data_IF_616322644290
#
_entry.id   IF_616322644290
#
_cell.length_a   1.000
_cell.length_b   1.000
_cell.length_c   1.000
_cell.angle_alpha   90.00
_cell.angle_beta   90.00
_cell.angle_gamma   90.00
#
_symmetry.space_group_name_H-M   'P 1'
#
loop_
_entity.id
_entity.type
_entity.pdbx_description
1 polymer ?
#
# COMPACT_ATOMS: atom_id res chain seq x y z
N UNK A 1 -10.68 -10.93 -29.26
CA UNK A 1 -10.64 -10.50 -27.53
C UNK A 1 -9.88 -12.32 -27.23
N UNK A 2 -8.99 -11.30 -26.07
CA UNK A 2 -7.80 -12.93 -25.53
C UNK A 2 -8.98 -13.84 -25.14
N UNK A 3 -8.84 -15.25 -25.07
CA UNK A 3 -9.48 -16.05 -24.52
C UNK A 3 -9.24 -16.74 -23.05
N UNK A 4 -8.90 -16.05 -22.36
CA UNK A 4 -7.97 -15.95 -20.98
C UNK A 4 -9.49 -16.79 -19.82
N UNK A 5 -8.82 -17.75 -19.58
CA UNK A 5 -9.44 -18.63 -17.95
C UNK A 5 -9.39 -17.54 -17.11
N UNK A 6 -8.45 -16.97 -16.66
CA UNK A 6 -8.39 -16.12 -15.29
C UNK A 6 -7.95 -14.70 -16.15
N UNK A 7 -8.00 -13.74 -14.96
CA UNK A 7 -6.92 -12.32 -14.91
C UNK A 7 -6.50 -12.36 -13.75
N UNK A 8 -5.25 -11.92 -13.75
CA UNK A 8 -4.51 -11.57 -12.79
C UNK A 8 -4.38 -10.11 -12.53
N UNK A 9 -4.45 -9.24 -11.81
CA UNK A 9 -4.42 -7.67 -11.03
C UNK A 9 -3.49 -7.63 -10.37
N UNK A 10 -2.62 -6.62 -10.72
CA UNK A 10 -1.54 -6.38 -9.00
C UNK A 10 -1.28 -4.72 -9.86
N UNK A 11 -1.61 -4.14 -8.79
CA UNK A 11 -0.87 -2.72 -8.47
C UNK A 11 -1.99 -1.84 -9.51
N UNK A 12 -3.35 -1.85 -9.96
CA UNK A 12 -3.72 -1.32 -11.17
C UNK A 12 -4.09 -0.12 -11.09
N UNK A 13 -4.73 -0.16 -9.92
CA UNK A 13 -4.99 1.27 -9.00
C UNK A 13 -6.50 2.17 -9.63
N UNK A 14 -7.08 1.19 -10.31
CA UNK A 14 -8.49 1.69 -10.76
C UNK A 14 -9.66 0.31 -10.49
N UNK A 15 -10.96 0.90 -10.40
CA UNK A 15 -11.77 0.35 -10.28
C UNK A 15 -12.10 -0.54 -11.99
N UNK A 16 -12.08 -1.26 -11.95
CA UNK A 16 -12.08 -2.53 -12.99
C UNK A 16 -13.57 -2.60 -13.34
N UNK A 17 -14.40 -2.24 -14.73
CA UNK A 17 -16.15 -2.19 -14.92
C UNK A 17 -16.57 -3.76 -15.55
N UNK A 18 -17.56 -3.95 -14.85
CA UNK A 18 -18.48 -5.62 -14.55
C UNK A 18 -18.18 -6.30 -15.51
N UNK A 19 -18.43 -5.72 -17.12
CA UNK A 19 -18.08 -6.41 -18.50
C UNK A 19 -16.47 -6.85 -18.22
N UNK A 20 -16.06 -6.48 -17.50
CA UNK A 20 -14.13 -6.89 -17.26
C UNK A 20 -14.31 -7.85 -16.79
N UNK A 21 -14.25 -7.43 -15.44
CA UNK A 21 -14.75 -8.91 -14.52
C UNK A 21 -15.21 -10.17 -14.62
N UNK A 22 -16.22 -10.11 -15.28
CA UNK A 22 -16.68 -11.07 -15.96
C UNK A 22 -16.70 -11.50 -17.06
N UNK A 23 -15.45 -11.44 -17.90
CA UNK A 23 -14.82 -11.37 -18.96
C UNK A 23 -14.18 -12.94 -18.83
N UNK A 24 -13.37 -13.09 -17.96
CA UNK A 24 -12.62 -14.61 -17.79
C UNK A 24 -13.62 -15.29 -17.04
N UNK A 25 -13.47 -16.60 -17.55
CA UNK A 25 -14.16 -17.98 -17.10
C UNK A 25 -14.22 -18.04 -15.59
N UNK A 26 -12.73 -18.03 -15.05
CA UNK A 26 -12.80 -18.04 -13.14
C UNK A 26 -12.39 -16.91 -12.78
N UNK A 27 -12.65 -15.42 -13.52
CA UNK A 27 -12.83 -14.41 -12.95
C UNK A 27 -11.93 -13.60 -12.79
N UNK A 28 -11.17 -12.51 -12.16
CA UNK A 28 -10.41 -11.98 -11.91
C UNK A 28 -9.75 -12.01 -10.16
N UNK A 29 -8.48 -12.45 -10.36
CA UNK A 29 -7.68 -12.79 -9.12
C UNK A 29 -6.63 -11.18 -8.87
N UNK A 30 -6.59 -10.51 -7.73
CA UNK A 30 -6.02 -9.45 -7.37
C UNK A 30 -5.33 -10.16 -6.45
N UNK A 31 -3.84 -9.74 -6.46
CA UNK A 31 -2.86 -9.34 -5.31
C UNK A 31 -2.93 -8.27 -4.55
N UNK A 32 -3.28 -8.30 -3.53
CA UNK A 32 -3.61 -7.48 -2.42
C UNK A 32 -2.68 -7.42 -1.53
N UNK A 33 -1.79 -6.05 -1.32
CA UNK A 33 -0.67 -6.21 0.05
C UNK A 33 -0.93 -6.06 1.34
N UNK A 34 -1.87 -6.55 1.42
CA UNK A 34 -2.31 -6.47 3.31
C UNK A 34 -3.41 -7.56 3.79
N UNK A 35 -3.48 -7.52 4.81
CA UNK A 35 -3.93 -8.73 5.48
C UNK A 35 -5.44 -8.53 5.56
N UNK A 36 -6.59 -8.50 4.47
CA UNK A 36 -7.89 -7.98 4.47
C UNK A 36 -8.65 -8.91 5.50
N UNK A 37 -9.94 -8.03 5.91
CA UNK A 37 -10.09 -7.03 5.61
C UNK A 37 -9.11 -5.54 5.85
N UNK A 38 -8.21 -5.75 6.26
CA UNK A 38 -7.68 -4.39 6.44
C UNK A 38 -6.64 -3.86 5.45
N UNK A 39 -6.73 -2.76 5.07
CA UNK A 39 -6.20 -1.67 4.62
C UNK A 39 -6.82 -1.85 3.33
N UNK A 40 -7.93 -2.07 3.11
CA UNK A 40 -8.61 -1.74 1.25
C UNK A 40 -8.20 -0.46 0.93
N UNK A 41 -7.72 -0.54 -0.39
CA UNK A 41 -7.63 0.84 -1.42
C UNK A 41 -5.96 0.30 -1.71
N UNK A 42 -5.57 1.84 -2.08
CA UNK A 42 -4.33 2.07 -2.84
C UNK A 42 -3.47 1.67 -2.11
N UNK A 43 -3.06 2.13 -0.85
CA UNK A 43 -2.00 2.29 -0.52
C UNK A 43 -1.56 1.28 0.98
N UNK A 44 -1.89 -0.32 0.96
CA UNK A 44 -1.91 -1.04 2.05
C UNK A 44 -0.67 -1.13 3.06
N UNK A 45 0.27 -0.45 2.35
CA UNK A 45 2.17 -0.92 2.16
C UNK A 45 2.33 0.29 3.67
N UNK A 46 2.16 1.28 2.72
CA UNK A 46 2.34 2.85 3.80
C UNK A 46 1.79 3.04 4.65
N UNK A 47 0.59 2.62 5.00
CA UNK A 47 -0.82 2.97 6.13
C UNK A 47 -0.26 1.79 7.32
N UNK A 48 0.18 0.22 6.66
CA UNK A 48 0.50 -0.03 7.49
C UNK A 48 1.66 0.33 8.51
N UNK A 49 2.56 0.80 7.65
CA UNK A 49 3.95 0.92 8.49
C UNK A 49 3.43 2.58 9.29
N UNK A 50 2.81 3.24 8.48
CA UNK A 50 2.69 4.75 9.23
C UNK A 50 1.56 4.14 10.61
N UNK A 51 0.89 3.52 10.29
CA UNK A 51 0.03 2.86 11.34
C UNK A 51 0.81 2.10 12.30
N UNK A 52 1.95 1.76 12.67
CA UNK A 52 2.61 0.62 13.47
C UNK A 52 2.34 -0.47 13.33
N UNK A 53 1.98 -1.44 12.22
CA UNK A 53 1.74 -2.23 12.17
C UNK A 53 2.94 -3.36 12.75
N UNK A 54 2.85 -4.64 13.21
CA UNK A 54 4.00 -5.22 13.21
C UNK A 54 3.41 -5.98 12.56
N UNK A 55 2.74 -6.25 11.60
CA UNK A 55 2.50 -7.54 10.27
C UNK A 55 1.55 -6.86 9.86
N UNK A 56 1.92 -7.53 8.30
CA UNK A 56 1.15 -7.21 6.96
C UNK A 56 1.17 -8.57 6.58
N UNK A 57 0.97 -8.35 5.44
CA UNK A 57 0.71 -9.83 4.15
C UNK A 57 0.17 -9.82 3.32
N UNK A 58 -0.14 -11.07 2.12
CA UNK A 58 -0.70 -10.66 1.06
C UNK A 58 -2.11 -11.60 1.10
N UNK A 59 -2.89 -11.11 0.62
CA UNK A 59 -4.34 -11.37 0.43
C UNK A 59 -4.57 -11.96 -1.09
N UNK A 60 -4.10 -12.96 -1.57
CA UNK A 60 -5.24 -12.77 -2.94
C UNK A 60 -6.59 -13.06 -3.14
N UNK A 61 -7.15 -12.14 -3.57
CA UNK A 61 -8.82 -12.61 -3.95
C UNK A 61 -9.28 -12.01 -4.70
N UNK A 62 -10.92 -12.99 -5.05
CA UNK A 62 -11.35 -12.67 -5.85
C UNK A 62 -12.20 -11.25 -6.14
N UNK A 63 -11.82 -10.28 -7.32
CA UNK A 63 -12.57 -9.35 -7.36
C UNK A 63 -13.87 -9.05 -7.62
N UNK A 64 -14.43 -8.23 -7.44
CA UNK A 64 -15.87 -7.82 -7.56
C UNK A 64 -16.00 -6.57 -8.06
N UNK A 65 -17.07 -5.47 -7.93
CA UNK A 65 -17.47 -4.36 -8.32
C UNK A 65 -17.10 -3.25 -7.07
N UNK A 66 -16.93 -4.06 -6.15
CA UNK A 66 -16.56 -3.07 -4.85
C UNK A 66 -14.79 -2.63 -4.39
N UNK A 67 -14.50 -1.83 -4.15
CA UNK A 67 -12.79 -1.84 -3.58
C UNK A 67 -12.15 -2.59 -2.54
N UNK A 68 -11.74 -3.50 -2.86
CA UNK A 68 -11.44 -4.51 -2.73
C UNK A 68 -11.92 -5.53 -1.46
N UNK A 69 -13.72 -5.49 -1.74
CA UNK A 69 -14.33 -6.15 -1.38
C UNK A 69 -14.60 -7.79 -0.84
N UNK A 70 -14.21 -8.24 -2.46
CA UNK A 70 -14.11 -9.45 -2.74
C UNK A 70 -14.05 -10.75 -2.29
N UNK A 71 -13.98 -11.67 -2.40
CA UNK A 71 -13.81 -13.44 -1.19
C UNK A 71 -11.97 -13.55 -1.01
N UNK A 72 -12.10 -13.84 -0.48
CA UNK A 72 -10.07 -14.28 0.05
C UNK A 72 -10.53 -15.36 -0.67
N UNK A 73 -9.13 -16.01 -1.21
CA UNK A 73 -8.52 -17.15 -1.77
C UNK A 73 -7.47 -17.94 -1.16
N UNK A 74 -6.48 -16.88 -0.98
CA UNK A 74 -5.01 -17.09 -0.14
C UNK A 74 -5.02 -16.13 0.58
N UNK A 75 -4.48 -16.17 1.69
CA UNK A 75 -3.96 -15.32 2.68
C UNK A 75 -2.82 -16.05 3.38
N UNK A 76 -1.36 -14.99 3.20
CA UNK A 76 -0.37 -15.15 4.13
C UNK A 76 0.49 -14.17 4.77
N UNK A 77 0.99 -14.24 5.73
CA UNK A 77 1.23 -13.38 6.64
C UNK A 77 2.57 -13.04 6.73
N UNK A 78 3.07 -11.74 6.97
CA UNK A 78 4.53 -11.18 7.12
C UNK A 78 4.56 -9.97 8.09
N UNK A 79 5.98 -10.80 8.81
CA UNK A 79 6.21 -9.25 9.81
C UNK A 79 6.90 -8.09 9.32
N UNK A 80 6.50 -7.05 9.85
CA UNK A 80 7.19 -5.95 9.67
C UNK A 80 8.12 -5.71 10.64
N UNK A 81 9.78 -5.49 10.09
CA UNK A 81 10.85 -4.80 10.88
C UNK A 81 11.03 -3.77 11.05
N UNK A 82 11.41 -3.74 12.15
CA UNK A 82 11.43 -2.40 12.91
C UNK A 82 12.07 -1.29 12.09
N UNK A 83 12.91 -1.48 10.67
CA UNK A 83 13.82 -1.01 9.91
C UNK A 83 13.00 -0.90 8.62
N UNK A 84 12.24 -1.49 8.38
CA UNK A 84 11.31 -1.86 7.57
C UNK A 84 10.52 -0.53 6.86
N UNK A 85 11.10 -0.15 5.15
CA UNK A 85 10.67 0.97 4.46
C UNK A 85 9.61 0.62 3.82
N UNK A 86 9.05 1.47 3.12
CA UNK A 86 7.81 1.09 2.15
C UNK A 86 8.63 0.26 0.91
N UNK A 87 9.88 0.58 0.59
CA UNK A 87 10.44 -0.15 -0.29
C UNK A 87 10.65 -1.43 -0.02
N UNK A 88 11.74 -1.80 0.99
CA UNK A 88 11.69 -2.74 1.71
C UNK A 88 10.67 -3.70 1.54
N UNK A 89 9.55 -3.64 2.67
CA UNK A 89 8.53 -4.39 2.60
C UNK A 89 7.75 -4.76 0.85
N UNK A 90 7.88 -3.45 0.54
CA UNK A 90 6.95 -3.97 -1.34
C UNK A 90 7.61 -4.80 -1.56
N UNK A 91 9.19 -4.88 -1.85
CA UNK A 91 10.04 -6.12 -2.67
C UNK A 91 9.54 -7.73 -2.48
N UNK A 92 9.60 -7.83 -0.52
CA UNK A 92 9.39 -8.75 -0.04
C UNK A 92 7.72 -9.15 -0.03
N UNK A 93 6.83 -8.06 -0.04
CA UNK A 93 5.53 -8.17 -0.30
C UNK A 93 5.57 -9.23 -2.09
N UNK A 94 6.06 -8.44 -2.75
CA UNK A 94 6.33 -8.86 -4.24
C UNK A 94 6.42 -10.50 -4.39
N UNK A 95 7.57 -10.50 -3.96
CA UNK A 95 8.14 -12.41 -4.32
C UNK A 95 7.14 -13.22 -3.49
N UNK A 96 6.28 -12.82 -2.26
CA UNK A 96 5.64 -13.45 -1.61
C UNK A 96 4.39 -13.76 -2.46
N UNK A 97 3.78 -12.31 -2.93
CA UNK A 97 2.17 -12.52 -4.20
C UNK A 97 2.82 -13.29 -5.16
N UNK A 98 3.71 -12.85 -5.66
CA UNK A 98 3.85 -13.84 -6.91
C UNK A 98 3.48 -15.35 -6.87
N UNK A 99 4.57 -16.10 -5.18
CA UNK A 99 4.12 -17.18 -5.53
C UNK A 99 3.02 -17.31 -4.70
N UNK A 100 2.17 -16.89 -3.98
CA UNK A 100 0.49 -17.17 -3.91
C UNK A 100 -0.14 -17.02 -5.24
N UNK A 101 0.01 -16.01 -5.92
CA UNK A 101 -0.91 -16.01 -7.20
C UNK A 101 -0.63 -17.35 -8.13
N UNK A 102 0.62 -17.72 -8.14
CA UNK A 102 1.06 -19.09 -9.21
C UNK A 102 0.03 -20.31 -7.96
N UNK A 103 0.11 -20.64 -6.88
CA UNK A 103 -0.64 -21.45 -5.71
C UNK A 103 -2.08 -21.35 -6.26
N UNK A 104 -2.53 -19.80 -6.24
CA UNK A 104 -4.42 -19.66 -6.37
C UNK A 104 -4.73 -20.45 -7.89
N UNK A 105 -3.73 -19.92 -9.06
CA UNK A 105 -4.07 -20.56 -10.20
C UNK A 105 -4.28 -21.58 -10.50
N UNK A 106 -2.50 -22.52 -10.01
CA UNK A 106 -2.73 -23.97 -9.68
C UNK A 106 -4.31 -24.54 -9.25
N UNK A 107 -4.61 -23.69 -8.19
CA UNK A 107 -5.60 -24.20 -7.31
C UNK A 107 -7.42 -24.36 -7.92
N UNK A 108 -7.19 -22.96 -9.11
CA UNK A 108 -8.11 -22.64 -9.51
C UNK A 108 -8.42 -23.57 -10.71
N UNK A 109 -7.19 -23.98 -11.31
CA UNK A 109 -7.42 -24.87 -12.59
C UNK A 109 -8.11 -26.28 -12.21
N UNK A 110 -7.43 -27.05 -10.92
CA UNK A 110 -8.25 -27.82 -10.49
C UNK A 110 -9.63 -27.73 -9.82
N UNK A 111 -10.19 -26.91 -9.52
CA UNK A 111 -11.23 -26.51 -8.79
C UNK A 111 -10.81 -26.58 -7.38
N UNK A 112 -9.93 -26.40 -7.12
CA UNK A 112 -9.30 -26.97 -5.27
C UNK A 112 -9.88 -25.42 -4.69
N UNK A 113 -9.98 -23.76 -5.54
CA UNK A 113 -10.11 -22.90 -4.43
C UNK A 113 -11.28 -23.05 -3.47
N UNK A 114 -11.04 -22.26 -2.74
CA UNK A 114 -12.20 -22.15 -1.75
C UNK A 114 -12.15 -20.51 -1.05
N UNK A 115 -13.36 -20.31 -1.68
CA UNK A 115 -13.16 -18.67 -1.55
C UNK A 115 -13.56 -18.53 -0.08
N UNK A 116 -13.17 -17.44 0.68
CA UNK A 116 -13.95 -17.05 1.90
C UNK A 116 -14.18 -15.44 2.14
N UNK A 117 -15.38 -14.86 2.27
CA UNK A 117 -15.87 -14.10 2.51
C UNK A 117 -15.11 -13.04 3.49
N UNK A 118 -14.65 -11.99 3.27
CA UNK A 118 -14.07 -10.88 4.13
C UNK A 118 -14.86 -11.19 5.38
N UNK A 119 -14.33 -10.90 6.63
CA UNK A 119 -14.82 -10.33 7.99
C UNK A 119 -15.65 -8.70 7.67
N UNK A 120 -16.79 -8.91 8.37
CA UNK A 120 -17.23 -7.50 8.58
C UNK A 120 -16.25 -6.57 9.62
N UNK A 121 -16.15 -7.24 10.49
CA UNK A 121 -15.24 -6.42 11.58
C UNK A 121 -13.69 -6.36 10.84
N UNK A 122 -12.81 -5.21 11.55
CA UNK A 122 -11.41 -4.99 11.59
C UNK A 122 -11.76 -4.03 9.96
N UNK A 123 -12.68 -4.00 9.14
CA UNK A 123 -12.49 -3.41 7.70
C UNK A 123 -11.70 -1.56 8.16
N UNK A 124 -10.79 -1.63 7.38
CA UNK A 124 -10.66 -0.62 7.27
C UNK A 124 -9.82 -0.14 5.87
N UNK A 125 -9.35 1.24 5.64
CA UNK A 125 -9.28 1.74 4.61
C UNK A 125 -7.66 2.50 4.13
N UNK A 126 -7.18 2.30 2.96
CA UNK A 126 -5.66 2.45 2.80
C UNK A 126 -5.64 3.96 1.76
N UNK A 127 -5.79 5.11 1.45
CA UNK A 127 -6.24 5.82 0.61
C UNK A 127 -4.96 5.93 0.36
N UNK A 128 -4.98 6.64 -0.85
CA UNK A 128 -3.49 7.45 -1.60
C UNK A 128 -2.73 8.16 -1.00
N UNK A 129 -1.60 7.74 -1.34
CA UNK A 129 -0.72 9.01 -0.23
C UNK A 129 -0.74 9.99 -1.04
N UNK A 130 -0.96 11.31 -0.27
CA UNK A 130 -0.58 12.75 -1.14
C UNK A 130 0.76 13.36 -0.86
N UNK A 131 1.35 14.32 -1.64
CA UNK A 131 2.47 14.89 -1.82
C UNK A 131 2.32 15.41 -0.52
N UNK A 132 1.37 15.99 -0.50
CA UNK A 132 1.57 17.05 0.83
C UNK A 132 1.43 16.26 2.54
N UNK A 133 1.49 14.80 2.54
CA UNK A 133 1.42 14.45 3.62
C UNK A 133 2.97 14.02 4.18
N UNK A 134 3.72 14.12 3.00
CA UNK A 134 5.34 13.91 3.37
C UNK A 134 5.90 14.75 3.81
N UNK A 135 5.18 16.35 4.21
CA UNK A 135 5.93 17.30 5.16
C UNK A 135 6.17 16.52 6.67
N UNK A 136 7.19 17.21 6.97
CA UNK A 136 7.09 16.10 8.88
C UNK A 136 6.31 17.70 9.09
N UNK A 137 5.70 16.75 10.34
CA UNK A 137 4.98 17.68 11.42
C UNK A 137 5.97 17.50 12.87
N UNK A 138 6.00 18.42 12.92
CA UNK A 138 7.53 18.01 14.14
C UNK A 138 6.68 18.39 15.99
N UNK A 139 5.81 18.81 15.56
CA UNK A 139 4.44 18.96 16.91
C UNK A 139 3.86 16.88 17.12
N UNK A 140 4.44 16.05 16.21
CA UNK A 140 3.96 14.89 16.38
C UNK A 140 4.92 14.27 17.14
N UNK A 141 4.42 12.83 17.78
CA UNK A 141 5.42 12.24 18.96
C UNK A 141 6.57 11.43 18.00
N UNK A 142 8.20 11.88 18.14
CA UNK A 142 9.24 11.10 17.81
C UNK A 142 8.68 9.72 17.08
N UNK A 143 8.10 8.87 17.41
CA UNK A 143 8.00 7.13 16.99
C UNK A 143 7.05 7.49 15.92
N UNK A 144 5.93 8.59 15.81
CA UNK A 144 4.77 8.92 14.66
C UNK A 144 5.75 9.49 13.53
N UNK A 145 6.97 10.45 13.74
CA UNK A 145 7.52 10.76 13.20
C UNK A 145 8.41 10.36 12.23
N UNK A 146 9.12 8.95 13.02
CA UNK A 146 10.10 7.65 12.54
C UNK A 146 9.22 7.00 11.36
N UNK A 147 7.83 6.75 11.72
CA UNK A 147 7.56 5.48 11.24
C UNK A 147 6.65 6.31 10.33
N UNK A 148 6.48 7.74 9.80
CA UNK A 148 6.13 8.20 8.86
C UNK A 148 7.08 8.32 7.62
N UNK A 149 8.38 8.65 8.18
CA UNK A 149 9.33 8.68 7.57
C UNK A 149 9.95 7.49 6.56
N UNK A 150 9.94 5.44 7.54
CA UNK A 150 9.82 4.94 6.78
C UNK A 150 8.83 4.86 5.64
N UNK A 151 7.42 4.82 6.14
CA UNK A 151 6.48 4.71 5.47
C UNK A 151 6.56 5.53 4.03
N UNK A 152 7.01 6.49 3.90
CA UNK A 152 7.10 7.64 2.55
C UNK A 152 8.46 7.32 2.13
N UNK A 153 9.52 6.34 2.16
CA UNK A 153 10.27 6.01 1.27
C UNK A 153 9.97 4.73 0.61
N UNK A 154 10.04 4.92 -0.25
CA UNK A 154 11.08 5.69 -1.36
C UNK A 154 9.96 6.77 -1.62
N UNK A 155 8.96 6.73 -1.57
CA UNK A 155 8.26 8.05 -2.74
C UNK A 155 6.95 8.19 -1.11
N UNK A 156 6.38 8.89 -1.37
CA UNK A 156 6.75 10.53 -1.89
C UNK A 156 8.25 11.01 -1.33
N UNK A 157 9.11 10.69 -0.24
CA UNK A 157 9.63 11.61 0.76
C UNK A 157 9.48 11.87 1.65
N UNK A 158 9.58 11.72 2.51
CA UNK A 158 9.93 12.93 3.59
C UNK A 158 10.26 14.01 4.18
N UNK A 159 9.98 15.16 4.29
CA UNK A 159 10.58 16.37 4.04
C UNK A 159 10.27 17.54 4.66
N UNK A 160 11.57 18.46 5.29
CA UNK A 160 11.02 19.71 6.26
C UNK A 160 11.76 20.61 5.11
N UNK A 161 11.38 22.01 5.86
CA UNK A 161 12.43 23.10 5.35
C UNK A 161 13.07 23.70 6.31
N UNK A 162 14.32 24.14 6.08
CA UNK A 162 15.00 25.39 7.23
C UNK A 162 14.59 26.80 6.67
N UNK A 163 14.09 27.52 6.98
CA UNK A 163 14.27 29.01 7.22
C UNK A 163 13.64 29.22 5.53
N UNK A 164 13.16 28.49 5.26
CA UNK A 164 12.14 28.39 4.04
C UNK A 164 12.85 28.33 2.75
N UNK A 165 13.77 27.40 2.98
CA UNK A 165 14.60 26.29 2.31
C UNK A 165 14.20 24.87 1.80
N UNK A 166 14.27 24.43 0.82
CA UNK A 166 14.22 22.83 0.92
C UNK A 166 15.82 22.35 1.34
N UNK A 167 15.75 20.94 1.32
CA UNK A 167 16.89 20.11 2.34
C UNK A 167 18.10 20.94 1.35
N UNK A 168 17.97 20.72 -0.41
CA UNK A 168 19.33 21.68 -0.79
C UNK A 168 19.45 22.73 -1.08
N UNK A 169 18.38 23.59 -0.34
CA UNK A 169 19.15 24.89 -0.03
C UNK A 169 18.89 26.34 -1.12
N UNK A 170 17.60 25.43 -1.46
CA UNK A 170 16.49 26.26 -2.89
C UNK A 170 15.62 27.01 -2.00
N UNK A 171 15.38 28.14 -3.02
CA UNK A 171 14.45 28.64 -2.39
C UNK A 171 13.03 27.91 -2.86
N UNK A 172 11.79 28.55 -1.96
CA UNK A 172 10.86 27.55 -2.46
C UNK A 172 9.86 28.45 -3.10
N UNK A 173 9.32 27.94 -4.61
CA UNK A 173 8.50 28.52 -5.28
C UNK A 173 7.26 28.60 -4.06
N UNK A 174 6.70 29.94 -4.10
CA UNK A 174 5.50 30.78 -3.39
C UNK A 174 5.55 30.64 -1.60
N UNK A 175 6.33 30.81 -1.20
CA UNK A 175 6.35 30.99 0.19
C UNK A 175 6.64 32.14 0.53
N UNK A 176 5.27 33.52 1.16
CA UNK A 176 5.87 34.41 1.44
C UNK A 176 6.47 34.16 2.89
N UNK A 177 7.26 34.95 3.48
CA UNK A 177 8.04 34.87 4.76
C UNK A 177 7.37 34.93 6.12
N UNK A 178 6.22 34.27 6.26
CA UNK A 178 6.31 34.69 7.50
C UNK A 178 7.54 34.69 9.02
N UNK A 179 7.68 35.91 9.08
CA UNK A 179 9.09 36.40 9.79
C UNK A 179 8.57 35.23 11.35
N UNK A 180 9.42 34.33 12.01
CA UNK A 180 9.57 34.24 13.40
C UNK A 180 9.45 32.30 13.33
N UNK A 181 10.56 31.79 13.51
CA UNK A 181 10.55 30.32 13.83
C UNK A 181 11.91 29.49 12.85
N UNK A 182 13.12 29.59 13.53
CA UNK A 182 14.14 28.58 13.06
C UNK A 182 13.40 26.91 12.96
N UNK A 183 13.32 26.40 11.92
CA UNK A 183 12.75 25.23 11.47
C UNK A 183 14.13 24.56 11.03
N UNK A 184 14.81 23.29 11.80
CA UNK A 184 15.77 22.44 11.27
C UNK A 184 15.26 21.69 9.42
N UNK A 185 16.37 21.46 8.97
CA UNK A 185 16.10 20.99 7.80
C UNK A 185 16.98 19.48 7.79
N UNK A 186 16.39 18.12 7.62
CA UNK A 186 16.65 17.23 7.81
C UNK A 186 16.20 16.20 6.57
N UNK A 187 16.72 15.70 5.55
CA UNK A 187 16.38 14.76 4.80
C UNK A 187 16.86 13.32 5.32
N UNK A 188 16.58 12.49 5.79
CA UNK A 188 16.59 11.29 5.99
C UNK A 188 16.72 9.97 5.12
N UNK A 189 18.59 10.41 4.56
CA UNK A 189 18.75 9.25 3.50
C UNK A 189 19.55 8.15 4.00
N UNK A 190 18.64 7.64 4.01
CA UNK A 190 19.04 6.00 4.40
C UNK A 190 19.06 5.24 3.07
#
# INVERSE_FOLDING_TARGET
AANADAMVVAAYGLILPQWVLDAPRLGCFNIHASLLPRWRGAAPIHRAIEAGDQHTGVTIMQMDAGLDTGDMLLVERLPIAADDTTGSLHDRLAVLGGRLMVEALELAACGGLRPVPQPVDGVTYAHKIEKAEAAINWALPAATIERRVRAFNPFPGAGTALAGRDALGAPRKGSAIAAGGATASMRATC
#
